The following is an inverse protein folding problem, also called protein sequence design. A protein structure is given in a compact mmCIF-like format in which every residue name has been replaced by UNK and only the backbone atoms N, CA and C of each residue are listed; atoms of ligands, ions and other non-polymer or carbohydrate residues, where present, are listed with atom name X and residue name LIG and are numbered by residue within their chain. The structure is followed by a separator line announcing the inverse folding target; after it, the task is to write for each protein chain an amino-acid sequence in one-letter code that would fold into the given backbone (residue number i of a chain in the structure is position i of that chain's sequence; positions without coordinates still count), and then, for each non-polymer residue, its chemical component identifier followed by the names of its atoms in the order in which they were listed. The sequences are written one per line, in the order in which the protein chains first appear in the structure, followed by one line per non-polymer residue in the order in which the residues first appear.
data_IF_508848532792
#
_entry.id   IF_508848532792
#
_cell.length_a   1.000
_cell.length_b   1.000
_cell.length_c   1.000
_cell.angle_alpha   90.00
_cell.angle_beta   90.00
_cell.angle_gamma   90.00
#
_symmetry.space_group_name_H-M   'P 1'
#
loop_
_entity.id
_entity.type
_entity.pdbx_description
1 polymer ?
#
# COMPACT_ATOMS: atom_id res chain seq x y z
N UNK A 1 -1.85 13.85 -0.29
CA UNK A 1 -2.33 13.05 0.80
C UNK A 1 -1.63 13.52 1.76
N UNK A 2 -2.06 13.58 3.21
CA UNK A 2 -0.83 13.90 4.51
C UNK A 2 -0.97 12.02 5.73
N UNK A 3 -0.09 12.31 5.85
CA UNK A 3 0.01 10.69 6.90
C UNK A 3 0.25 12.04 8.47
N UNK A 4 -0.89 11.32 9.01
CA UNK A 4 -1.27 11.79 10.68
C UNK A 4 -0.62 11.20 11.16
N UNK A 5 -0.74 11.29 12.69
CA UNK A 5 -0.26 10.70 13.70
C UNK A 5 -1.02 10.62 14.91
N UNK A 6 -1.05 9.71 15.62
CA UNK A 6 -1.47 10.25 17.61
C UNK A 6 -0.52 9.00 18.47
N UNK A 7 -0.88 9.66 19.32
CA UNK A 7 -0.18 8.51 20.58
C UNK A 7 -1.72 7.61 20.67
N UNK A 8 -1.51 6.44 20.82
CA UNK A 8 -2.28 5.56 21.68
C UNK A 8 -2.53 5.77 23.51
N UNK A 9 -3.34 5.08 23.70
CA UNK A 9 -3.83 5.62 25.38
C UNK A 9 -2.53 5.51 26.04
N UNK A 10 -2.38 4.82 26.23
CA UNK A 10 -1.23 4.55 27.26
C UNK A 10 0.27 5.58 26.99
N UNK A 11 0.31 6.14 25.74
CA UNK A 11 1.22 6.75 25.07
C UNK A 11 2.45 6.72 24.76
N UNK A 12 2.53 5.03 24.69
CA UNK A 12 3.85 4.13 24.87
C UNK A 12 4.50 4.59 22.97
N UNK A 13 3.36 4.63 22.09
CA UNK A 13 3.28 4.47 21.03
C UNK A 13 2.55 5.46 20.13
N UNK A 14 3.26 5.61 18.97
CA UNK A 14 2.73 7.17 17.70
C UNK A 14 2.24 5.74 16.74
N UNK A 15 1.23 6.03 16.75
CA UNK A 15 0.52 5.18 15.78
C UNK A 15 0.09 5.87 14.61
N UNK A 16 0.52 5.51 13.22
CA UNK A 16 0.30 6.19 11.95
C UNK A 16 -1.11 5.75 11.00
N UNK A 17 -1.33 7.28 10.44
CA UNK A 17 -2.80 7.08 9.71
C UNK A 17 -2.60 8.14 8.42
N UNK A 18 -3.21 7.12 7.17
CA UNK A 18 -4.05 8.27 6.29
C UNK A 18 -4.68 9.35 6.46
N UNK A 19 -4.37 10.75 6.29
CA UNK A 19 -5.59 11.56 6.45
C UNK A 19 -6.28 12.22 5.25
N UNK A 20 -7.05 11.20 4.96
CA UNK A 20 -8.05 12.03 3.78
C UNK A 20 -9.17 12.91 3.88
N UNK A 21 -9.25 13.23 5.62
CA UNK A 21 -10.46 13.98 5.81
C UNK A 21 -10.91 13.45 7.32
N UNK A 22 -11.63 14.38 7.81
CA UNK A 22 -12.35 14.64 9.17
C UNK A 22 -13.31 13.80 9.91
N UNK A 23 -14.16 12.92 8.43
CA UNK A 23 -15.16 12.34 8.16
C UNK A 23 -15.50 10.97 8.48
N UNK A 24 -16.03 10.26 9.41
CA UNK A 24 -16.06 8.38 9.55
C UNK A 24 -15.38 7.61 8.16
N UNK A 25 -14.34 6.70 8.39
CA UNK A 25 -13.80 6.27 7.46
C UNK A 25 -12.67 6.48 6.55
N UNK A 26 -11.83 8.40 6.94
CA UNK A 26 -11.28 8.89 6.18
C UNK A 26 -9.97 8.93 6.29
N UNK A 27 -10.18 8.00 8.05
CA UNK A 27 -8.80 8.02 8.75
C UNK A 27 -8.09 6.60 8.84
N UNK A 28 -7.86 5.92 7.85
CA UNK A 28 -7.39 4.35 7.40
C UNK A 28 -6.11 4.67 8.33
N UNK A 29 -6.12 3.47 9.31
CA UNK A 29 -4.68 2.94 10.19
C UNK A 29 -3.52 2.46 8.99
N UNK A 30 -2.73 3.16 9.25
CA UNK A 30 -1.17 2.82 8.36
C UNK A 30 -0.79 1.40 8.68
N UNK A 31 -1.43 0.58 9.69
CA UNK A 31 -0.71 -0.42 10.42
C UNK A 31 0.70 -0.48 10.94
N UNK A 32 1.22 0.30 10.43
CA UNK A 32 2.53 0.98 11.65
C UNK A 32 2.72 1.84 12.91
N UNK A 33 3.86 1.53 13.63
CA UNK A 33 3.88 2.42 14.79
C UNK A 33 5.63 2.84 15.33
N UNK A 34 5.50 3.65 15.49
CA UNK A 34 7.11 4.05 16.52
C UNK A 34 6.40 4.25 17.91
N UNK A 35 8.10 3.97 18.66
CA UNK A 35 7.99 3.92 19.99
C UNK A 35 8.00 5.14 21.01
N UNK A 36 7.12 5.76 21.07
CA UNK A 36 7.36 7.12 22.25
C UNK A 36 8.58 7.26 22.26
N UNK A 37 9.01 6.98 23.26
CA UNK A 37 10.69 6.55 24.17
C UNK A 37 11.01 5.27 23.61
N UNK A 38 11.92 5.20 22.47
CA UNK A 38 12.67 3.84 22.39
C UNK A 38 13.56 3.85 23.43
N UNK A 39 13.57 3.12 24.16
CA UNK A 39 14.90 2.70 24.91
C UNK A 39 16.40 1.27 24.95
N UNK A 40 15.05 0.61 24.03
CA UNK A 40 16.93 -0.06 23.73
C UNK A 40 16.99 -0.06 21.87
N UNK A 41 18.29 -0.63 21.84
CA UNK A 41 18.43 -0.21 20.15
C UNK A 41 17.50 -0.90 18.97
N UNK A 42 17.21 -2.41 19.47
CA UNK A 42 16.02 -2.73 18.24
C UNK A 42 15.00 -2.14 18.57
N UNK A 43 14.50 -1.21 19.56
CA UNK A 43 13.15 -0.26 19.30
C UNK A 43 13.58 0.86 18.82
N UNK A 44 15.03 1.75 18.63
CA UNK A 44 15.52 2.66 17.83
C UNK A 44 15.64 2.21 16.52
N UNK A 45 16.08 1.07 15.67
CA UNK A 45 16.18 0.12 14.53
C UNK A 45 14.42 0.34 13.91
N UNK A 46 14.01 -0.63 14.96
CA UNK A 46 12.41 -0.35 14.21
C UNK A 46 11.68 0.92 13.76
N UNK A 47 11.79 2.44 15.07
CA UNK A 47 11.87 3.51 14.76
C UNK A 47 12.43 3.93 13.30
N UNK A 48 13.15 4.04 12.92
CA UNK A 48 14.06 4.60 11.83
C UNK A 48 13.70 3.93 10.49
N UNK A 49 13.56 2.25 10.44
CA UNK A 49 12.65 1.61 9.55
C UNK A 49 11.55 1.84 9.28
N UNK A 50 10.21 2.06 10.17
CA UNK A 50 9.27 3.15 9.92
C UNK A 50 9.06 4.27 10.00
N UNK A 51 9.79 5.08 9.86
CA UNK A 51 9.99 6.40 9.40
C UNK A 51 10.54 5.97 7.95
N UNK A 52 11.09 5.39 7.83
CA UNK A 52 11.84 5.33 6.20
C UNK A 52 10.84 5.00 5.60
N UNK A 53 9.81 4.23 5.75
CA UNK A 53 8.92 3.27 5.65
C UNK A 53 7.71 4.60 4.72
N UNK A 54 7.44 5.16 5.64
CA UNK A 54 6.57 6.81 5.96
C UNK A 54 7.10 7.61 5.08
N UNK A 55 8.49 8.08 4.62
CA UNK A 55 8.82 8.69 3.54
C UNK A 55 8.41 8.02 2.38
N UNK A 56 8.93 7.19 2.26
CA UNK A 56 8.47 6.30 1.31
C UNK A 56 7.20 6.45 0.59
N UNK A 57 6.32 5.85 1.33
CA UNK A 57 4.61 6.42 1.44
C UNK A 57 4.63 7.17 0.99
N UNK A 58 5.18 8.23 1.73
CA UNK A 58 4.53 10.01 1.23
C UNK A 58 4.96 10.45 -0.30
N UNK A 59 6.61 9.76 -0.57
CA UNK A 59 6.92 10.32 -1.95
C UNK A 59 5.90 9.34 -3.04
N UNK A 60 5.99 8.03 -2.93
CA UNK A 60 4.55 7.67 -3.39
C UNK A 60 3.13 8.32 -3.67
N UNK A 61 2.64 8.65 -3.02
CA UNK A 61 1.25 9.61 -3.10
C UNK A 61 1.48 10.83 -3.50
N UNK A 62 3.12 11.49 -3.78
CA UNK A 62 3.20 12.61 -4.05
C UNK A 62 3.10 12.32 -5.98
N UNK A 63 3.79 11.36 -6.05
CA UNK A 63 3.70 10.69 -7.40
C UNK A 63 2.35 10.62 -8.25
N UNK A 64 1.45 9.75 -7.55
CA UNK A 64 0.51 9.71 -8.05
C UNK A 64 -0.49 11.00 -7.75
N UNK A 65 -0.88 11.94 -6.59
CA UNK A 65 -1.11 12.79 -6.59
C UNK A 65 -0.67 14.15 -8.29
N UNK A 66 0.69 13.47 -8.38
CA UNK A 66 0.70 14.41 -10.01
C UNK A 66 0.22 13.87 -10.82
N UNK A 67 0.00 12.60 -10.99
CA UNK A 67 -0.50 11.88 -12.15
C UNK A 67 -2.01 12.09 -12.54
N UNK A 68 -2.45 12.88 -11.07
CA UNK A 68 -3.93 12.83 -11.67
C UNK A 68 -4.39 14.05 -12.29
N UNK A 69 -5.12 13.59 -13.87
CA UNK A 69 -5.34 14.87 -14.66
C UNK A 69 -4.60 14.91 -15.63
N UNK A 70 -3.14 14.08 -16.17
CA UNK A 70 -2.34 13.72 -17.05
C UNK A 70 -2.62 12.50 -17.71
N UNK A 71 -2.03 12.49 -18.92
CA UNK A 71 -1.94 10.91 -19.67
C UNK A 71 -0.87 10.01 -18.99
N UNK A 72 -0.17 10.59 -18.05
CA UNK A 72 0.78 10.10 -17.55
C UNK A 72 0.81 8.69 -15.96
N UNK A 73 0.89 7.92 -16.46
CA UNK A 73 1.02 7.15 -15.42
C UNK A 73 2.14 6.79 -14.94
N UNK A 74 2.34 6.84 -13.54
CA UNK A 74 3.62 6.38 -13.38
C UNK A 74 4.29 4.91 -13.32
N UNK A 75 5.50 4.80 -12.84
CA UNK A 75 6.01 3.58 -13.73
C UNK A 75 6.07 2.77 -12.60
N UNK A 76 5.89 2.89 -11.36
CA UNK A 76 5.49 1.80 -10.43
C UNK A 76 3.83 1.68 -10.93
N UNK A 77 3.23 2.17 -11.16
CA UNK A 77 1.70 1.28 -11.70
C UNK A 77 1.42 0.99 -13.06
N UNK A 78 2.66 0.67 -13.27
CA UNK A 78 2.90 -0.26 -14.83
C UNK A 78 3.04 -1.60 -14.22
N UNK A 79 2.68 -1.78 -13.70
CA UNK A 79 2.74 -3.37 -12.73
C UNK A 79 2.52 -4.24 -13.86
N UNK A 80 3.01 -4.62 -14.37
CA UNK A 80 2.56 -6.15 -15.87
C UNK A 80 1.90 -5.44 -16.78
N UNK A 81 1.47 -6.01 -17.78
CA UNK A 81 0.52 -6.01 -18.62
C UNK A 81 -1.03 -6.37 -17.61
N UNK A 82 -1.72 -6.04 -18.13
CA UNK A 82 -3.32 -6.54 -17.82
C UNK A 82 -3.37 -7.92 -17.89
N UNK A 83 -3.03 -8.83 -19.09
CA UNK A 83 -2.48 -10.05 -19.12
C UNK A 83 -1.15 -10.49 -18.45
N UNK A 84 -0.02 -10.38 -18.09
CA UNK A 84 0.82 -10.35 -17.40
C UNK A 84 0.39 -10.97 -15.90
N UNK A 85 -0.85 -9.56 -15.21
CA UNK A 85 -1.05 -9.48 -13.81
C UNK A 85 -2.11 -10.58 -14.07
N UNK A 86 -3.32 -10.77 -14.89
CA UNK A 86 -4.29 -11.82 -14.76
C UNK A 86 -3.59 -13.25 -14.88
N UNK A 87 -2.91 -13.45 -15.83
CA UNK A 87 -1.70 -14.64 -15.78
C UNK A 87 -1.49 -15.42 -14.27
N UNK A 88 -0.60 -14.14 -13.65
CA UNK A 88 -0.19 -14.51 -12.36
C UNK A 88 -1.19 -14.95 -11.42
N UNK A 89 -2.49 -14.08 -11.46
CA UNK A 89 -3.54 -14.34 -10.78
C UNK A 89 -4.00 -15.61 -10.72
N UNK A 90 -4.52 -15.95 -12.13
CA UNK A 90 -4.89 -16.91 -12.43
C UNK A 90 -3.82 -18.68 -11.51
N UNK A 91 -2.50 -18.36 -12.23
CA UNK A 91 -1.63 -19.00 -10.99
C UNK A 91 -1.38 -19.47 -9.73
N UNK A 92 -1.72 -18.12 -9.21
CA UNK A 92 -2.01 -18.53 -7.73
C UNK A 92 -3.56 -18.62 -7.28
N UNK A 93 -4.38 -18.32 -7.90
CA UNK A 93 -5.90 -19.17 -7.85
C UNK A 93 -6.09 -20.32 -8.25
N UNK A 94 -5.41 -21.22 -8.59
CA UNK A 94 -5.53 -22.67 -9.39
C UNK A 94 -6.43 -23.56 -8.40
N UNK A 95 -7.47 -23.85 -8.46
CA UNK A 95 -8.36 -24.62 -7.66
C UNK A 95 -9.00 -25.81 -8.68
N UNK A 96 -8.21 -26.82 -8.10
CA UNK A 96 -8.61 -28.60 -8.94
C UNK A 96 -10.25 -28.35 -9.09
N UNK A 97 -10.56 -28.30 -9.91
CA UNK A 97 -11.93 -28.34 -11.01
C UNK A 97 -12.64 -27.45 -10.81
N UNK A 98 -11.80 -26.18 -11.20
CA UNK A 98 -12.77 -24.93 -11.44
C UNK A 98 -11.66 -24.26 -12.32
N UNK A 99 -12.11 -24.54 -13.42
CA UNK A 99 -11.40 -23.56 -14.59
C UNK A 99 -12.12 -23.17 -15.26
N UNK A 100 -12.90 -22.35 -14.60
CA UNK A 100 -13.36 -21.14 -15.41
C UNK A 100 -12.68 -19.35 -15.18
N UNK A 101 -11.79 -19.70 -14.40
CA UNK A 101 -10.60 -18.22 -14.64
C UNK A 101 -9.72 -18.60 -15.31
N UNK A 102 -9.52 -20.09 -15.90
CA UNK A 102 -8.61 -20.47 -16.72
C UNK A 102 -8.70 -20.17 -18.40
N UNK A 103 -10.18 -20.81 -18.47
CA UNK A 103 -11.08 -20.28 -19.78
C UNK A 103 -11.08 -18.54 -20.12
N UNK A 104 -11.91 -18.24 -18.84
CA UNK A 104 -11.98 -16.68 -19.21
C UNK A 104 -10.55 -15.55 -19.72
N UNK A 105 -9.46 -16.26 -19.65
CA UNK A 105 -8.54 -16.01 -19.85
C UNK A 105 -8.21 -15.83 -21.33
N UNK A 106 -7.93 -17.18 -21.94
CA UNK A 106 -7.41 -17.35 -23.29
C UNK A 106 -8.41 -16.51 -24.55
N UNK A 107 -9.40 -16.15 -24.36
CA UNK A 107 -9.95 -14.34 -25.53
C UNK A 107 -9.13 -13.41 -25.12
N UNK A 108 -8.46 -13.29 -24.10
CA UNK A 108 -8.14 -11.97 -23.69
C UNK A 108 -6.62 -12.05 -24.13
N UNK A 109 -6.04 -13.29 -24.22
CA UNK A 109 -4.52 -12.89 -24.44
C UNK A 109 -4.30 -13.20 -26.27
N UNK A 110 -5.87 -13.53 -27.15
CA UNK A 110 -5.61 -13.07 -28.12
C UNK A 110 -6.19 -12.49 -29.17
N UNK A 111 -6.11 -11.21 -28.65
CA UNK A 111 -6.18 -9.66 -29.27
C UNK A 111 -5.13 -9.17 -29.40
#
# INVERSE_FOLDING_TARGET
MKIGSYLNRTKDKRIYFYDYGRKPGQRPGLGVFTYAKPKTQTEKNHNKQVLDLIEVKKSQTIIEQQSIGTAYIPQHKFKANFLDYYEEYIEQHKVDGNRALQNSFKPLKNV
#
